data_IF_155049868285
#
_entry.id   IF_155049868285
#
_cell.length_a   1.000
_cell.length_b   1.000
_cell.length_c   1.000
_cell.angle_alpha   90.00
_cell.angle_beta   90.00
_cell.angle_gamma   90.00
#
_symmetry.space_group_name_H-M   'P 1'
#
loop_
_entity.id
_entity.type
_entity.pdbx_description
1 polymer ?
#
# COMPACT_ATOMS: atom_id res chain seq x y z
N UNK A 1 -20.78 21.03 -21.29
CA UNK A 1 -21.03 20.32 -20.37
C UNK A 1 -19.66 20.19 -19.49
N UNK A 2 -19.73 20.32 -17.96
CA UNK A 2 -18.26 19.93 -17.09
C UNK A 2 -18.51 18.93 -16.41
N UNK A 3 -17.65 18.22 -17.04
CA UNK A 3 -16.91 16.77 -16.97
C UNK A 3 -17.72 16.14 -15.26
N UNK A 4 -18.63 15.38 -15.58
CA UNK A 4 -19.05 15.17 -14.29
C UNK A 4 -18.22 13.50 -13.61
N UNK A 5 -16.89 13.75 -14.15
CA UNK A 5 -16.09 12.39 -13.86
C UNK A 5 -14.76 13.28 -13.13
N UNK A 6 -14.95 14.96 -12.61
CA UNK A 6 -14.19 15.36 -11.84
C UNK A 6 -14.17 14.43 -10.58
N UNK A 7 -13.16 13.42 -10.50
CA UNK A 7 -13.27 13.13 -8.80
C UNK A 7 -12.61 14.13 -7.50
N UNK A 8 -12.79 15.62 -7.71
CA UNK A 8 -12.31 16.92 -7.04
C UNK A 8 -12.53 16.55 -5.75
N UNK A 9 -11.72 15.43 -4.77
CA UNK A 9 -11.98 14.91 -3.13
C UNK A 9 -12.33 13.52 -3.05
N UNK A 10 -12.34 12.73 -4.06
CA UNK A 10 -12.36 11.30 -3.83
C UNK A 10 -10.77 11.08 -3.65
N UNK A 11 -10.69 10.34 -2.18
CA UNK A 11 -9.72 9.71 -1.52
C UNK A 11 -9.77 8.19 -1.97
N UNK A 12 -8.79 7.94 -2.79
CA UNK A 12 -8.45 6.44 -3.14
C UNK A 12 -8.48 5.20 -2.01
N UNK A 13 -9.47 4.47 -2.17
CA UNK A 13 -9.04 3.47 -1.02
C UNK A 13 -8.31 2.37 -1.53
N UNK A 14 -7.73 1.99 -0.57
CA UNK A 14 -6.34 0.95 -0.88
C UNK A 14 -6.78 -0.42 -0.15
N UNK A 15 -5.92 -1.66 -0.29
CA UNK A 15 -6.30 -3.09 0.28
C UNK A 15 -5.00 -2.98 1.24
N UNK A 16 -5.00 -3.44 2.04
CA UNK A 16 -3.82 -4.16 2.81
C UNK A 16 -3.46 -5.56 2.37
N UNK A 17 -2.16 -5.71 2.26
CA UNK A 17 -1.99 -7.00 1.43
C UNK A 17 -1.98 -8.19 2.48
N UNK A 18 -1.97 -7.73 3.83
CA UNK A 18 -1.79 -8.53 5.13
C UNK A 18 -3.12 -9.31 5.38
N UNK A 19 -4.09 -8.12 5.84
CA UNK A 19 -5.07 -8.38 6.34
C UNK A 19 -6.58 -8.33 5.23
N UNK A 20 -6.37 -7.34 3.87
CA UNK A 20 -6.99 -7.56 3.03
C UNK A 20 -7.89 -6.38 3.65
N UNK A 21 -7.83 -5.80 4.84
CA UNK A 21 -8.74 -4.80 4.99
C UNK A 21 -8.99 -3.19 3.81
N UNK A 22 -9.70 -2.63 3.71
CA UNK A 22 -10.22 -1.61 2.83
C UNK A 22 -9.70 -0.38 3.76
N UNK A 23 -9.31 0.28 3.40
CA UNK A 23 -8.85 1.93 3.97
C UNK A 23 -8.50 3.08 2.91
N UNK A 24 -8.68 4.38 3.66
CA UNK A 24 -8.01 5.49 2.72
C UNK A 24 -6.85 5.34 2.53
N UNK A 25 -6.42 5.90 1.48
CA UNK A 25 -4.81 5.95 1.29
C UNK A 25 -4.01 6.64 1.88
N UNK A 26 -4.41 7.68 2.68
CA UNK A 26 -4.12 8.72 3.86
C UNK A 26 -3.94 7.53 4.88
N UNK A 27 -4.63 6.52 5.43
CA UNK A 27 -4.46 5.85 6.27
C UNK A 27 -3.55 4.66 6.28
N UNK A 28 -2.89 4.50 5.21
CA UNK A 28 -2.38 3.57 5.12
C UNK A 28 -0.74 3.48 4.51
N UNK A 29 -0.29 2.68 4.97
CA UNK A 29 1.44 3.24 4.74
C UNK A 29 2.03 2.46 3.14
N UNK A 30 2.26 2.77 2.34
CA UNK A 30 2.78 2.53 1.14
C UNK A 30 4.05 2.11 1.53
N UNK A 31 4.97 0.96 0.51
CA UNK A 31 5.75 1.02 0.64
C UNK A 31 5.97 -0.18 -1.13
N UNK A 32 7.78 -0.24 -1.55
CA UNK A 32 8.06 -0.78 -2.61
C UNK A 32 9.00 -2.21 -2.08
N UNK A 33 8.94 -3.08 -2.69
CA UNK A 33 9.88 -4.13 -2.89
C UNK A 33 10.89 -3.93 -3.87
N UNK A 34 11.92 -3.35 -3.81
CA UNK A 34 13.38 -3.48 -4.87
C UNK A 34 14.20 -4.41 -3.91
N UNK A 35 15.60 -4.76 -4.57
CA UNK A 35 16.40 -5.41 -4.53
C UNK A 35 15.69 -6.65 -3.18
N UNK A 36 14.51 -7.11 -3.39
CA UNK A 36 14.02 -7.80 -2.25
C UNK A 36 14.12 -7.58 -1.33
N UNK A 37 13.78 -6.29 -0.58
CA UNK A 37 14.14 -5.47 0.63
C UNK A 37 12.71 -4.22 0.38
N UNK A 38 12.27 -4.50 2.00
CA UNK A 38 10.59 -3.10 1.50
C UNK A 38 11.49 -2.27 1.79
N UNK A 39 11.11 -1.48 1.12
CA UNK A 39 11.17 0.06 1.07
C UNK A 39 9.72 1.23 1.66
N UNK A 40 9.50 1.89 2.37
CA UNK A 40 8.46 2.58 2.79
C UNK A 40 8.58 3.74 1.98
N UNK A 41 7.66 4.35 1.79
CA UNK A 41 7.41 5.40 0.40
C UNK A 41 5.94 6.02 0.81
N UNK A 42 6.17 7.04 1.97
CA UNK A 42 4.86 7.72 2.05
C UNK A 42 4.64 8.83 1.18
N UNK A 43 6.06 9.09 0.60
CA UNK A 43 5.65 10.13 -0.37
C UNK A 43 5.48 9.89 -1.90
N UNK A 44 5.04 8.86 -2.14
CA UNK A 44 4.41 7.65 -3.03
C UNK A 44 5.22 8.15 -4.49
N UNK A 45 6.86 8.53 -4.30
CA UNK A 45 7.87 8.74 -5.49
C UNK A 45 8.49 7.41 -6.06
N UNK A 46 8.77 6.16 -5.12
CA UNK A 46 9.57 5.25 -5.29
C UNK A 46 8.56 4.63 -6.50
N UNK A 47 9.68 4.15 -7.35
CA UNK A 47 9.05 3.71 -8.87
C UNK A 47 9.03 2.09 -8.16
N UNK A 48 8.18 1.04 -9.32
CA UNK A 48 7.84 0.35 -8.95
C UNK A 48 6.94 -0.34 -8.44
N UNK A 49 6.22 -1.44 -8.54
CA UNK A 49 5.04 -2.07 -7.81
C UNK A 49 4.81 -1.23 -6.15
N UNK A 50 3.73 -1.03 -5.75
CA UNK A 50 3.79 0.03 -4.62
C UNK A 50 2.52 -0.95 -4.19
N UNK A 51 2.48 -1.55 -3.15
CA UNK A 51 1.97 -2.09 -2.28
C UNK A 51 1.48 -1.33 -0.78
N UNK A 52 0.44 -1.90 -0.10
CA UNK A 52 -0.22 -0.68 1.18
C UNK A 52 -0.67 -1.74 2.22
N UNK A 53 0.05 -1.57 3.43
CA UNK A 53 -0.64 -1.87 4.96
C UNK A 53 -1.37 -1.20 5.84
N UNK A 54 -2.06 -1.81 6.67
CA UNK A 54 -2.71 -0.49 7.32
C UNK A 54 -1.76 -0.60 9.34
N UNK A 55 -2.16 0.38 9.23
CA UNK A 55 -1.16 0.64 10.72
C UNK A 55 -1.61 -0.37 11.84
N UNK A 56 -2.14 -1.46 11.92
CA UNK A 56 -2.29 -2.52 12.66
C UNK A 56 -1.21 -3.18 13.12
N UNK A 57 -0.81 -3.33 14.14
CA UNK A 57 1.01 -3.73 14.71
C UNK A 57 0.52 -4.92 13.98
N UNK A 58 -0.37 -6.13 14.08
CA UNK A 58 -0.33 -7.36 13.58
C UNK A 58 -0.08 -7.30 12.01
N UNK A 59 -0.40 -6.17 11.57
CA UNK A 59 0.10 -6.42 9.86
C UNK A 59 1.48 -5.83 10.40
N UNK A 60 2.11 -4.97 10.44
CA UNK A 60 3.69 -4.21 10.60
C UNK A 60 4.04 -5.67 10.81
N UNK A 61 4.15 -6.77 12.12
CA UNK A 61 5.17 -7.41 12.46
C UNK A 61 4.87 -8.64 11.40
N UNK A 62 4.02 -8.90 10.49
CA UNK A 62 3.83 -9.79 9.60
C UNK A 62 4.16 -9.28 8.25
N UNK A 63 4.76 -8.26 7.79
CA UNK A 63 5.39 -7.80 6.98
C UNK A 63 6.62 -8.54 6.65
N UNK A 64 7.44 -9.04 7.43
CA UNK A 64 9.02 -9.86 7.14
C UNK A 64 8.02 -11.46 6.41
N UNK A 65 7.47 -11.69 6.80
CA UNK A 65 6.54 -13.16 6.59
C UNK A 65 5.84 -13.15 5.28
N UNK A 66 5.24 -12.03 5.13
CA UNK A 66 4.41 -11.66 3.49
C UNK A 66 5.46 -11.18 2.94
N UNK A 67 6.79 -10.70 2.91
CA UNK A 67 7.77 -10.26 1.93
C UNK A 67 8.60 -11.80 1.42
N UNK A 68 8.53 -12.87 2.15
CA UNK A 68 9.39 -13.97 2.15
C UNK A 68 8.45 -15.27 1.11
N UNK A 69 7.25 -14.49 1.69
CA UNK A 69 5.88 -15.90 0.44
C UNK A 69 6.01 -15.00 -0.48
N UNK A 70 6.00 -13.52 -0.55
CA UNK A 70 6.43 -12.80 -2.09
C UNK A 70 7.35 -13.08 -3.09
N UNK A 71 8.44 -13.28 -2.16
CA UNK A 71 9.74 -13.50 -3.08
C UNK A 71 9.41 -14.94 -3.65
N UNK A 72 8.56 -15.66 -2.85
CA UNK A 72 9.23 -17.22 -3.87
C UNK A 72 7.92 -17.47 -4.76
N UNK A 73 7.55 -16.46 -4.72
CA UNK A 73 6.17 -16.37 -6.50
C UNK A 73 6.52 -15.64 -7.44
#
# INVERSE_FOLDING_TARGET
MPNKASNKGHIPIRTCVICKEKGSKCSMHRFVIQKGAILFDEKNILEGRGYYFCDKEKCRASLDSWLKKAKKK
#
